data_IF_796724057926
#
_entry.id   IF_796724057926
#
_cell.length_a   1.000
_cell.length_b   1.000
_cell.length_c   1.000
_cell.angle_alpha   90.00
_cell.angle_beta   90.00
_cell.angle_gamma   90.00
#
_symmetry.space_group_name_H-M   'P 1'
#
loop_
_entity.id
_entity.type
_entity.pdbx_description
1 polymer ?
#
# COMPACT_ATOMS: atom_id res chain seq x y z
N UNK A 1 -14.40 -15.91 -7.43
CA UNK A 1 -14.67 -17.63 -7.46
C UNK A 1 -14.46 -17.53 -5.92
N UNK A 2 -15.89 -18.15 -5.77
CA UNK A 2 -15.40 -18.61 -4.03
C UNK A 2 -15.59 -20.27 -4.29
N UNK A 3 -14.90 -21.13 -3.61
CA UNK A 3 -15.26 -22.70 -3.67
C UNK A 3 -15.32 -22.51 -1.86
N UNK A 4 -15.94 -23.30 -1.74
CA UNK A 4 -16.43 -24.17 0.12
C UNK A 4 -16.91 -25.13 0.19
N UNK A 5 -16.54 -25.62 1.14
CA UNK A 5 -16.91 -26.44 1.71
C UNK A 5 -17.20 -26.69 3.35
N UNK A 6 -18.56 -27.34 4.23
CA UNK A 6 -19.15 -26.63 5.54
C UNK A 6 -18.27 -26.33 5.96
N UNK A 7 -17.07 -26.32 6.62
CA UNK A 7 -15.59 -25.37 7.39
C UNK A 7 -14.64 -24.65 7.02
N UNK A 8 -14.83 -24.82 5.82
CA UNK A 8 -13.44 -24.32 4.67
C UNK A 8 -14.09 -23.20 3.32
N UNK A 9 -13.77 -22.28 3.17
CA UNK A 9 -14.31 -21.43 2.26
C UNK A 9 -12.43 -20.47 1.93
N UNK A 10 -12.48 -20.91 0.05
CA UNK A 10 -11.27 -20.24 -0.34
C UNK A 10 -12.18 -19.47 -1.06
N UNK A 11 -11.70 -18.13 -0.87
CA UNK A 11 -11.71 -16.74 -2.06
C UNK A 11 -11.09 -16.18 -2.67
N UNK A 12 -11.15 -15.80 -3.84
CA UNK A 12 -10.30 -15.43 -5.06
C UNK A 12 -11.45 -14.59 -5.64
N UNK A 13 -11.03 -13.60 -5.78
CA UNK A 13 -11.67 -11.92 -6.27
C UNK A 13 -10.05 -11.25 -6.95
N UNK A 14 -10.99 -11.10 -7.84
CA UNK A 14 -10.08 -10.46 -9.49
C UNK A 14 -10.55 -9.07 -9.45
N UNK A 15 -9.89 -7.73 -9.68
CA UNK A 15 -10.16 -6.74 -9.80
C UNK A 15 -9.71 -5.59 -10.75
N UNK A 16 -9.77 -4.47 -11.21
CA UNK A 16 -8.63 -3.57 -11.67
C UNK A 16 -8.93 -1.98 -10.50
N UNK A 17 -7.80 -2.00 -9.93
CA UNK A 17 -7.99 -0.43 -8.91
C UNK A 17 -7.17 0.69 -9.80
N UNK A 18 -8.18 1.99 -10.27
CA UNK A 18 -7.67 2.88 -10.48
C UNK A 18 -7.30 3.68 -10.09
N UNK A 19 -6.72 5.16 -11.01
CA UNK A 19 -6.13 6.12 -10.05
C UNK A 19 -5.73 7.28 -10.89
N UNK A 20 -6.60 8.08 -10.37
CA UNK A 20 -6.66 9.60 -11.67
C UNK A 20 -6.28 10.72 -10.68
N UNK A 21 -4.58 10.90 -11.08
CA UNK A 21 -4.17 11.97 -9.94
C UNK A 21 -3.33 13.11 -11.44
N UNK A 22 -3.55 14.09 -11.32
CA UNK A 22 -3.36 15.29 -12.41
C UNK A 22 -1.53 15.38 -11.84
N UNK A 23 -0.39 15.08 -12.85
CA UNK A 23 0.76 15.18 -12.65
C UNK A 23 1.15 16.97 -11.42
N UNK A 24 0.44 17.85 -11.88
CA UNK A 24 -0.14 18.94 -11.34
C UNK A 24 -0.02 19.30 -9.66
N UNK A 25 -1.09 18.35 -9.38
CA UNK A 25 -2.14 18.06 -8.08
C UNK A 25 -0.97 16.77 -7.04
N UNK A 26 -0.28 15.57 -8.11
CA UNK A 26 0.93 14.85 -7.60
C UNK A 26 1.67 16.22 -7.10
N UNK A 27 2.54 16.60 -7.45
CA UNK A 27 4.07 17.74 -7.61
C UNK A 27 3.29 18.79 -5.82
N UNK A 28 1.93 19.03 -5.93
CA UNK A 28 1.78 19.95 -4.82
C UNK A 28 1.90 19.55 -3.69
N UNK A 29 0.80 18.31 -3.88
CA UNK A 29 0.94 17.41 -2.50
C UNK A 29 2.47 16.64 -2.14
N UNK A 30 3.17 17.02 -2.89
CA UNK A 30 4.53 16.30 -2.76
C UNK A 30 5.52 17.19 -1.92
N UNK A 31 5.41 18.87 -2.61
CA UNK A 31 5.66 19.97 -1.73
C UNK A 31 5.52 20.04 -0.62
N UNK A 32 3.88 20.18 -0.54
CA UNK A 32 3.24 20.47 1.13
C UNK A 32 3.66 19.24 1.89
N UNK A 33 3.93 17.98 2.03
CA UNK A 33 4.37 17.10 2.27
C UNK A 33 5.79 17.32 2.72
N UNK A 34 6.77 18.15 2.06
CA UNK A 34 8.06 18.09 2.36
C UNK A 34 7.90 19.43 3.36
N UNK A 35 7.32 20.50 3.32
CA UNK A 35 7.13 21.33 4.14
C UNK A 35 6.56 20.94 5.42
N UNK A 36 5.96 19.65 5.79
CA UNK A 36 5.21 19.34 6.59
C UNK A 36 6.43 18.32 7.22
N UNK A 37 7.22 17.89 6.16
CA UNK A 37 8.72 16.83 7.20
C UNK A 37 8.99 17.83 7.88
N UNK A 38 9.51 18.78 7.05
CA UNK A 38 10.41 20.48 8.18
C UNK A 38 9.95 20.57 9.18
N UNK A 39 8.55 20.76 9.56
CA UNK A 39 7.62 20.62 10.76
C UNK A 39 8.19 19.75 11.50
N UNK A 40 9.06 18.23 11.49
CA UNK A 40 8.07 17.43 12.53
C UNK A 40 9.74 17.64 13.42
N UNK A 41 9.22 16.84 14.69
CA UNK A 41 10.83 16.48 15.30
C UNK A 41 11.47 14.78 14.69
N UNK A 42 12.31 15.65 13.79
CA UNK A 42 12.93 14.19 13.52
C UNK A 42 14.38 15.16 13.17
N UNK A 43 15.48 14.29 13.40
CA UNK A 43 16.90 14.50 12.97
C UNK A 43 17.05 15.07 11.53
N UNK A 44 17.92 15.69 11.11
CA UNK A 44 18.41 15.69 9.36
C UNK A 44 18.60 15.03 8.85
N UNK A 45 18.97 13.93 9.16
CA UNK A 45 19.38 12.59 8.08
C UNK A 45 18.04 12.16 7.88
N UNK A 46 17.24 12.05 9.26
CA UNK A 46 15.80 11.38 8.88
C UNK A 46 14.67 12.45 7.96
N UNK A 47 14.93 13.77 8.13
CA UNK A 47 14.13 14.66 7.38
C UNK A 47 14.70 14.74 5.59
N UNK A 48 15.98 14.38 5.55
CA UNK A 48 16.31 14.62 3.83
C UNK A 48 16.08 13.15 3.61
N UNK A 49 16.48 11.95 4.46
CA UNK A 49 16.01 10.53 3.67
C UNK A 49 14.46 10.86 3.60
N UNK A 50 13.50 11.13 4.23
CA UNK A 50 12.21 10.89 4.02
C UNK A 50 11.37 12.04 2.48
N UNK A 51 12.59 13.29 2.45
CA UNK A 51 12.11 14.37 1.38
C UNK A 51 12.32 13.56 0.10
N UNK A 52 13.75 13.27 0.19
CA UNK A 52 14.51 12.06 -0.78
C UNK A 52 13.57 11.04 -2.03
N UNK A 53 12.93 10.48 -1.14
CA UNK A 53 12.11 9.40 -0.49
C UNK A 53 10.88 9.46 -1.36
N UNK A 54 10.07 10.71 -0.73
CA UNK A 54 8.98 11.16 -1.57
C UNK A 54 9.30 12.06 -2.83
N UNK A 55 10.34 12.51 -3.26
CA UNK A 55 11.02 13.11 -4.34
C UNK A 55 10.54 12.01 -5.38
N UNK A 56 11.40 10.99 -5.09
CA UNK A 56 11.67 9.85 -5.68
C UNK A 56 10.68 9.19 -6.08
N UNK A 57 9.73 9.03 -5.12
CA UNK A 57 8.21 8.30 -5.37
C UNK A 57 7.30 8.59 -6.44
N UNK A 58 7.17 10.08 -6.42
CA UNK A 58 6.01 11.25 -6.90
C UNK A 58 6.79 11.31 -8.73
N UNK A 59 8.10 11.47 -8.81
CA UNK A 59 8.71 10.45 -9.95
C UNK A 59 7.70 9.61 -10.42
N UNK A 60 7.77 8.57 -9.82
CA UNK A 60 7.77 7.26 -9.93
C UNK A 60 6.72 7.29 -10.46
N UNK A 61 5.67 7.54 -9.99
CA UNK A 61 4.06 7.56 -9.63
C UNK A 61 3.54 8.52 -10.70
N UNK A 62 4.40 9.54 -11.14
CA UNK A 62 3.74 10.12 -12.93
C UNK A 62 4.16 9.80 -13.69
N UNK A 63 5.20 9.30 -13.86
CA UNK A 63 6.17 8.72 -14.87
C UNK A 63 5.08 7.07 -15.48
N UNK A 64 3.86 6.83 -14.63
CA UNK A 64 2.51 5.98 -15.36
C UNK A 64 1.82 6.90 -15.98
N UNK A 65 1.65 7.91 -16.09
CA UNK A 65 0.68 8.53 -16.66
C UNK A 65 0.07 9.05 -15.18
N UNK A 66 -1.30 9.91 -15.64
CA UNK A 66 -2.47 10.71 -15.18
C UNK A 66 -3.47 9.83 -14.50
N UNK A 67 -3.83 8.88 -15.67
CA UNK A 67 -4.56 7.78 -15.63
C UNK A 67 -3.62 6.49 -15.14
N UNK A 68 -4.63 5.82 -13.79
CA UNK A 68 -3.24 5.08 -14.10
C UNK A 68 -4.30 3.56 -13.61
N UNK A 69 -4.70 2.71 -14.61
CA UNK A 69 -5.06 1.25 -13.88
C UNK A 69 -4.31 -0.06 -13.77
N UNK A 70 -4.65 -0.73 -12.80
CA UNK A 70 -4.11 -2.11 -12.94
C UNK A 70 -4.69 -2.91 -12.03
N UNK A 71 -4.54 -4.21 -12.36
CA UNK A 71 -5.32 -5.12 -11.68
C UNK A 71 -4.34 -5.55 -10.69
N UNK A 72 -5.82 -6.16 -9.50
CA UNK A 72 -5.48 -6.77 -8.55
C UNK A 72 -5.87 -8.41 -8.32
N UNK A 73 -5.44 -8.63 -7.14
CA UNK A 73 -5.91 -10.23 -7.32
C UNK A 73 -5.94 -10.05 -5.47
N UNK A 74 -6.99 -10.40 -5.12
CA UNK A 74 -7.34 -11.02 -3.20
C UNK A 74 -7.66 -12.12 -3.40
N UNK A 75 -7.05 -12.90 -2.42
CA UNK A 75 -7.06 -14.37 -2.41
C UNK A 75 -6.68 -14.68 -0.95
N UNK A 76 -7.98 -15.62 -0.47
CA UNK A 76 -8.31 -15.76 0.79
C UNK A 76 -8.43 -16.83 1.58
N UNK A 77 -7.95 -17.59 2.75
CA UNK A 77 -8.88 -19.14 3.00
C UNK A 77 -9.65 -18.61 4.36
N UNK A 78 -10.69 -19.01 4.35
CA UNK A 78 -11.50 -18.64 5.62
C UNK A 78 -11.71 -20.00 6.07
N UNK A 79 -11.51 -20.23 7.33
CA UNK A 79 -12.07 -21.40 8.33
C UNK A 79 -13.28 -21.26 9.18
N UNK A 80 -14.09 -21.98 9.35
CA UNK A 80 -14.97 -21.48 10.09
C UNK A 80 -15.08 -22.11 11.93
N UNK A 81 -14.66 -21.30 12.53
CA UNK A 81 -14.58 -21.70 13.84
C UNK A 81 -15.89 -21.03 15.39
N UNK A 82 -15.92 -22.01 15.73
CA UNK A 82 -17.35 -21.69 16.77
C UNK A 82 -18.29 -21.33 16.05
N UNK A 83 -18.86 -21.86 14.96
CA UNK A 83 -19.68 -20.77 14.03
C UNK A 83 -19.30 -19.58 13.47
N UNK A 84 -17.95 -19.05 13.35
CA UNK A 84 -17.98 -18.16 12.76
C UNK A 84 -17.16 -18.20 11.75
N UNK A 85 -17.04 -17.07 10.65
CA UNK A 85 -15.97 -17.26 9.45
C UNK A 85 -14.81 -16.95 9.92
N UNK A 86 -13.43 -16.92 10.04
CA UNK A 86 -12.05 -16.19 10.33
C UNK A 86 -11.18 -16.13 8.94
N UNK A 87 -10.60 -15.49 9.03
CA UNK A 87 -9.52 -15.33 8.17
C UNK A 87 -7.89 -16.37 8.79
N UNK A 88 -7.61 -17.38 7.78
CA UNK A 88 -6.33 -17.88 8.04
C UNK A 88 -5.51 -17.31 7.05
N UNK A 89 -5.95 -17.23 6.04
CA UNK A 89 -4.91 -16.75 4.92
C UNK A 89 -5.32 -15.67 4.40
N UNK A 90 -4.71 -14.67 4.23
CA UNK A 90 -5.37 -13.37 3.21
C UNK A 90 -4.19 -12.61 2.10
N UNK A 91 -3.91 -13.07 1.10
CA UNK A 91 -2.94 -12.47 0.12
C UNK A 91 -3.77 -11.42 -0.82
N UNK A 92 -3.20 -10.21 -0.68
CA UNK A 92 -3.10 -9.34 -1.71
C UNK A 92 -2.15 -9.05 -2.61
N UNK A 93 -2.22 -10.06 -4.01
CA UNK A 93 -1.24 -9.63 -5.11
C UNK A 93 -1.59 -8.31 -6.10
N UNK A 94 -0.54 -7.42 -6.14
CA UNK A 94 -0.76 -6.01 -6.68
C UNK A 94 0.29 -6.65 -7.44
N UNK A 95 0.47 -5.52 -9.14
CA UNK A 95 1.35 -5.66 -9.81
C UNK A 95 2.55 -4.59 -9.82
N UNK A 96 2.63 -4.23 -8.17
CA UNK A 96 4.12 -3.46 -8.07
C UNK A 96 4.58 -3.58 -7.18
N UNK A 97 6.19 -3.11 -7.72
CA UNK A 97 7.33 -3.30 -7.49
C UNK A 97 7.59 -2.16 -6.63
N UNK A 98 6.78 -1.43 -5.69
CA UNK A 98 7.68 -0.77 -4.60
C UNK A 98 8.64 -1.49 -4.13
N UNK A 99 10.18 -0.78 -4.34
CA UNK A 99 11.20 -0.79 -3.58
C UNK A 99 10.92 -0.20 -1.88
N UNK A 100 10.64 -0.76 -1.37
CA UNK A 100 10.56 -0.84 0.01
C UNK A 100 12.05 -0.09 0.39
N UNK A 101 12.32 1.29 0.31
CA UNK A 101 13.87 2.07 0.44
C UNK A 101 13.19 2.23 2.13
N UNK A 102 13.32 1.78 3.08
CA UNK A 102 13.08 1.65 4.10
C UNK A 102 12.37 0.56 5.02
N UNK A 103 12.64 -0.12 6.93
CA UNK A 103 12.25 -0.57 7.20
C UNK A 103 10.92 -0.23 7.72
N UNK A 104 9.89 -0.72 6.75
CA UNK A 104 8.29 -0.19 6.57
C UNK A 104 7.95 0.10 8.04
N UNK A 105 7.09 1.11 8.10
CA UNK A 105 6.37 1.71 9.05
C UNK A 105 5.53 0.96 9.20
N UNK A 106 5.06 -0.46 8.89
CA UNK A 106 4.22 -1.73 9.44
C UNK A 106 5.47 -2.51 10.44
N UNK A 107 6.82 -2.74 10.00
CA UNK A 107 7.59 -3.36 10.78
C UNK A 107 7.70 -2.40 11.62
N UNK A 108 7.53 -0.91 12.44
CA UNK A 108 7.63 -0.42 13.67
C UNK A 108 5.96 -0.58 14.15
N UNK A 109 5.46 -0.82 13.74
CA UNK A 109 3.77 -1.24 14.30
C UNK A 109 4.26 -2.38 15.16
N UNK A 110 5.01 -3.61 14.76
CA UNK A 110 5.08 -4.81 15.21
C UNK A 110 5.84 -4.57 16.60
N UNK A 111 6.47 -3.22 16.79
CA UNK A 111 7.10 -3.27 18.08
C UNK A 111 6.43 -2.79 19.28
N UNK A 112 4.89 -2.42 19.00
CA UNK A 112 4.30 -2.72 20.15
C UNK A 112 3.74 -3.79 20.95
N UNK A 113 3.79 -4.40 21.60
CA UNK A 113 3.18 -5.41 22.54
C UNK A 113 4.57 -5.55 23.46
#
# INVERSE_FOLDING_TARGET
MVDFNEDIAWVVIRGTMEKVISEEESFENTVNKIKDIFNKDLDDKEKLFNIRRRIAETFKENAKGENCIWPFRLEGVLIKENNKWVFKYLQFAFPFNYILEGKTEAASLIKKN
#
